data_IF_259940556913
#
_entry.id   IF_259940556913
#
_cell.length_a   1.000
_cell.length_b   1.000
_cell.length_c   1.000
_cell.angle_alpha   90.00
_cell.angle_beta   90.00
_cell.angle_gamma   90.00
#
_symmetry.space_group_name_H-M   'P 1'
#
loop_
_entity.id
_entity.type
_entity.pdbx_description
1 polymer ?
#
# COMPACT_ATOMS: atom_id res chain seq x y z
N UNK A 1 41.06 26.02 10.88
CA UNK A 1 39.56 26.61 11.95
C UNK A 1 39.10 25.15 12.04
N UNK A 2 38.75 25.17 13.16
CA UNK A 2 38.08 23.76 13.55
C UNK A 2 36.21 23.87 13.48
N UNK A 3 35.94 23.85 12.09
CA UNK A 3 33.97 23.54 12.33
C UNK A 3 33.78 23.11 13.63
N UNK A 4 33.20 23.81 14.51
CA UNK A 4 32.35 22.82 15.58
C UNK A 4 31.10 22.31 14.75
N UNK A 5 31.39 21.16 14.17
CA UNK A 5 29.65 20.79 14.30
C UNK A 5 29.04 20.56 15.40
N UNK A 6 27.92 21.81 14.64
CA UNK A 6 27.26 21.74 16.04
C UNK A 6 26.17 20.37 16.78
N UNK A 7 26.60 19.51 17.56
CA UNK A 7 26.18 18.34 17.59
C UNK A 7 24.76 18.04 18.00
N UNK A 8 23.56 18.08 17.22
CA UNK A 8 22.22 18.10 17.75
C UNK A 8 22.22 16.78 18.72
N UNK A 9 21.72 17.16 19.97
CA UNK A 9 21.29 15.70 20.85
C UNK A 9 19.93 15.57 20.53
N UNK A 10 19.49 14.40 20.99
CA UNK A 10 18.08 13.56 20.82
C UNK A 10 17.34 13.61 21.78
N UNK A 11 16.00 14.54 22.02
CA UNK A 11 15.85 15.15 22.70
C UNK A 11 14.74 13.94 23.66
N UNK A 12 15.25 12.88 23.85
CA UNK A 12 14.62 11.64 24.06
C UNK A 12 15.66 11.26 25.47
N UNK A 13 16.71 10.88 24.78
CA UNK A 13 18.24 9.85 24.83
C UNK A 13 19.48 10.84 25.24
N UNK A 14 19.40 11.76 25.16
CA UNK A 14 20.57 13.13 24.72
C UNK A 14 21.90 12.68 24.25
N UNK A 15 22.09 11.45 23.32
CA UNK A 15 22.42 10.96 22.07
C UNK A 15 23.13 12.20 21.02
N UNK A 16 24.08 11.70 20.76
CA UNK A 16 24.83 12.31 19.85
C UNK A 16 23.72 12.62 18.31
N UNK A 17 23.40 13.44 17.62
CA UNK A 17 22.51 12.96 16.03
C UNK A 17 23.34 14.16 15.19
N UNK A 18 23.32 13.19 14.50
CA UNK A 18 24.77 13.26 13.10
C UNK A 18 23.80 14.09 11.83
N UNK A 19 23.56 15.66 11.76
CA UNK A 19 23.46 15.65 9.99
C UNK A 19 22.05 16.50 10.13
N UNK A 20 21.91 17.43 11.68
CA UNK A 20 20.03 18.24 11.97
C UNK A 20 20.98 19.14 12.35
N UNK A 21 20.22 20.34 11.96
CA UNK A 21 20.33 21.74 12.00
C UNK A 21 19.57 21.98 13.77
N UNK A 22 20.11 22.23 14.34
CA UNK A 22 19.52 22.81 16.24
C UNK A 22 18.41 23.88 16.29
N UNK A 23 17.75 23.68 15.03
CA UNK A 23 16.43 24.24 15.16
C UNK A 23 15.16 23.30 15.74
N UNK A 24 15.40 22.35 16.00
CA UNK A 24 14.06 21.12 16.41
C UNK A 24 14.53 20.05 16.83
N UNK A 25 13.66 19.47 18.04
CA UNK A 25 13.34 18.73 19.09
C UNK A 25 13.24 17.57 17.91
N UNK A 26 15.10 16.96 17.74
CA UNK A 26 14.92 15.88 16.89
C UNK A 26 15.10 14.70 17.67
N UNK A 27 15.18 13.27 17.58
CA UNK A 27 15.39 12.00 17.89
C UNK A 27 16.05 11.32 17.58
N UNK A 28 16.84 10.75 17.78
CA UNK A 28 17.98 9.57 16.94
C UNK A 28 17.19 8.45 16.36
N UNK A 29 17.82 7.83 15.46
CA UNK A 29 17.03 6.29 14.83
C UNK A 29 16.10 5.92 15.97
N UNK A 30 16.71 5.10 16.47
CA UNK A 30 16.57 4.29 17.75
C UNK A 30 15.17 4.64 18.65
N UNK A 31 15.48 5.75 19.11
CA UNK A 31 14.15 6.55 19.83
C UNK A 31 13.23 6.82 18.75
N UNK A 32 12.78 7.35 17.66
CA UNK A 32 12.40 7.53 16.83
C UNK A 32 11.78 5.98 16.35
N UNK A 33 12.14 4.78 15.91
CA UNK A 33 11.58 3.69 16.30
C UNK A 33 10.56 3.09 16.63
N UNK A 34 11.69 3.61 18.43
CA UNK A 34 10.52 3.30 19.30
C UNK A 34 8.82 4.13 19.36
N UNK A 35 9.39 4.98 18.88
CA UNK A 35 8.24 5.85 18.95
C UNK A 35 6.92 5.41 18.10
N UNK A 36 7.61 5.67 16.61
CA UNK A 36 6.67 4.68 15.56
C UNK A 36 6.35 3.02 16.08
N UNK A 37 6.81 2.48 16.66
CA UNK A 37 6.08 1.21 17.29
C UNK A 37 4.78 1.52 18.24
N UNK A 38 5.44 2.45 19.04
CA UNK A 38 4.27 2.94 20.34
C UNK A 38 3.24 3.62 19.45
N UNK A 39 2.70 4.12 18.14
CA UNK A 39 2.14 4.11 17.30
C UNK A 39 1.60 3.51 16.30
N UNK A 40 2.23 2.43 15.93
CA UNK A 40 2.17 1.23 14.30
C UNK A 40 0.39 0.91 14.81
N UNK A 41 -0.05 0.60 15.87
CA UNK A 41 -1.51 -0.36 16.07
C UNK A 41 -2.37 1.38 15.98
N UNK A 42 -2.58 2.35 16.38
CA UNK A 42 -3.08 3.45 15.76
C UNK A 42 -3.00 3.88 14.86
N UNK A 43 -2.16 3.68 14.53
CA UNK A 43 -2.16 4.60 13.09
C UNK A 43 -2.68 3.24 12.03
N UNK A 44 -2.61 1.61 12.19
CA UNK A 44 -2.73 0.47 11.68
C UNK A 44 -4.95 0.92 11.16
N UNK A 45 -5.36 1.27 12.55
CA UNK A 45 -6.29 1.36 13.09
C UNK A 45 -7.50 2.64 11.96
N UNK A 46 -6.12 3.94 12.06
CA UNK A 46 -6.55 5.05 11.27
C UNK A 46 -6.73 4.77 9.82
N UNK A 47 -5.62 3.97 9.10
CA UNK A 47 -5.67 3.42 7.70
C UNK A 47 -6.71 2.42 7.62
N UNK A 48 -7.20 1.68 8.41
CA UNK A 48 -8.51 0.55 8.29
C UNK A 48 -9.42 0.93 7.86
N UNK A 49 -9.77 2.37 8.74
CA UNK A 49 -10.88 3.41 9.11
C UNK A 49 -11.19 4.31 7.98
N UNK A 50 -10.09 4.75 7.52
CA UNK A 50 -9.89 6.13 7.03
C UNK A 50 -9.14 5.95 5.37
N UNK A 51 -7.82 5.68 5.22
CA UNK A 51 -6.88 5.36 4.69
C UNK A 51 -7.17 4.27 3.36
N UNK A 52 -7.91 2.97 3.52
CA UNK A 52 -8.40 1.95 2.89
C UNK A 52 -9.57 2.37 2.07
N UNK A 53 -9.77 3.18 2.23
CA UNK A 53 -11.36 3.57 1.36
C UNK A 53 -11.34 4.69 0.73
N UNK A 54 -10.39 5.17 0.93
CA UNK A 54 -10.51 6.15 0.26
C UNK A 54 -10.41 6.27 -1.17
N UNK A 55 -9.85 5.47 -1.83
CA UNK A 55 -9.43 4.84 -3.05
C UNK A 55 -10.67 4.64 -3.97
N UNK A 56 -11.43 3.42 -3.01
CA UNK A 56 -12.43 2.92 -3.32
C UNK A 56 -13.27 4.16 -3.99
N UNK A 57 -13.63 4.90 -2.86
CA UNK A 57 -15.06 5.80 -2.93
C UNK A 57 -14.35 6.81 -4.43
N UNK A 58 -13.38 7.34 -4.47
CA UNK A 58 -12.78 8.14 -5.72
C UNK A 58 -13.12 7.28 -6.84
N UNK A 59 -12.80 5.83 -6.89
CA UNK A 59 -13.04 5.38 -8.02
C UNK A 59 -14.46 4.64 -8.42
N UNK A 60 -15.11 4.32 -7.15
CA UNK A 60 -16.74 4.37 -7.68
C UNK A 60 -17.64 5.52 -8.09
N UNK A 61 -16.78 6.75 -7.72
CA UNK A 61 -17.42 7.86 -7.90
C UNK A 61 -17.25 8.61 -9.21
N UNK A 62 -15.84 8.24 -9.87
CA UNK A 62 -15.35 8.45 -11.44
C UNK A 62 -16.41 7.56 -12.23
N UNK A 63 -16.50 6.38 -11.67
CA UNK A 63 -17.51 4.85 -11.90
C UNK A 63 -18.65 5.55 -12.78
N UNK A 64 -19.15 6.09 -11.48
CA UNK A 64 -20.74 6.52 -11.81
C UNK A 64 -20.78 7.49 -12.82
N UNK A 65 -19.78 8.64 -12.63
CA UNK A 65 -19.63 9.89 -13.70
C UNK A 65 -19.32 9.42 -15.19
N UNK A 66 -18.78 8.10 -15.50
CA UNK A 66 -18.95 7.79 -17.09
C UNK A 66 -20.14 7.66 -17.34
N UNK A 67 -21.55 7.53 -16.88
CA UNK A 67 -22.63 7.77 -17.64
C UNK A 67 -23.08 8.72 -18.05
N UNK A 68 -22.93 9.94 -17.84
CA UNK A 68 -23.20 11.45 -18.27
C UNK A 68 -21.89 12.32 -18.98
N UNK A 69 -20.61 11.81 -19.09
CA UNK A 69 -19.08 12.35 -19.15
C UNK A 69 -19.09 12.10 -21.06
N UNK A 70 -18.97 13.54 -21.25
CA UNK A 70 -18.46 13.67 -22.81
C UNK A 70 -17.67 12.31 -23.04
N UNK A 71 -17.05 11.90 -24.51
CA UNK A 71 -15.84 11.35 -24.97
C UNK A 71 -14.53 11.99 -23.83
N UNK A 72 -13.84 12.91 -23.84
CA UNK A 72 -12.74 13.50 -23.21
C UNK A 72 -12.77 13.42 -21.69
N UNK A 73 -13.66 13.36 -21.25
CA UNK A 73 -14.46 13.52 -19.34
C UNK A 73 -14.28 11.87 -19.30
N UNK A 74 -14.53 11.07 -20.48
CA UNK A 74 -14.58 9.58 -19.85
C UNK A 74 -13.33 9.35 -19.83
N UNK A 75 -11.73 9.58 -21.00
CA UNK A 75 -10.69 9.27 -20.35
C UNK A 75 -10.18 9.72 -19.30
N UNK A 76 -10.14 10.98 -18.84
CA UNK A 76 -10.04 11.99 -17.67
C UNK A 76 -10.71 10.98 -16.29
N UNK A 77 -11.76 10.35 -16.77
CA UNK A 77 -12.42 9.58 -15.45
C UNK A 77 -11.74 7.95 -15.37
N UNK A 78 -11.57 7.70 -16.35
CA UNK A 78 -10.60 5.99 -16.59
C UNK A 78 -9.30 6.22 -16.00
N UNK A 79 -8.38 7.51 -16.38
CA UNK A 79 -7.62 6.90 -15.80
C UNK A 79 -7.44 7.58 -14.47
N UNK A 80 -8.72 8.22 -13.47
CA UNK A 80 -8.69 8.62 -12.18
C UNK A 80 -8.95 6.73 -11.66
N UNK A 81 -9.76 6.15 -12.17
CA UNK A 81 -9.68 5.02 -11.50
C UNK A 81 -8.58 4.24 -11.92
N UNK A 82 -7.60 3.90 -12.59
CA UNK A 82 -6.36 3.25 -13.02
C UNK A 82 -5.52 3.70 -12.01
N UNK A 83 -5.58 5.19 -11.70
CA UNK A 83 -4.84 5.60 -10.36
C UNK A 83 -5.18 5.38 -8.92
N UNK A 84 -6.61 4.94 -8.71
CA UNK A 84 -6.72 4.85 -7.85
C UNK A 84 -6.85 3.52 -7.61
N UNK A 85 -6.48 2.65 -8.53
CA UNK A 85 -6.37 0.86 -8.87
C UNK A 85 -4.81 0.73 -8.58
N UNK A 86 -3.61 2.14 -8.49
CA UNK A 86 -2.55 1.88 -8.42
C UNK A 86 -2.40 2.21 -6.94
N UNK A 87 -2.56 3.06 -6.24
CA UNK A 87 -2.97 3.46 -5.11
C UNK A 87 -3.07 2.30 -4.22
N UNK A 88 -4.23 2.14 -4.86
CA UNK A 88 -5.29 0.53 -3.85
C UNK A 88 -3.94 -0.30 -3.56
N UNK A 89 -3.38 -1.01 -4.55
CA UNK A 89 -2.40 -2.23 -4.56
C UNK A 89 -1.20 -1.67 -4.03
N UNK A 90 -0.29 -0.65 -4.45
CA UNK A 90 0.62 -0.18 -3.76
C UNK A 90 0.45 -0.14 -1.82
N UNK A 91 -0.52 0.46 -1.53
CA UNK A 91 -1.19 0.80 0.07
C UNK A 91 -1.22 -0.99 0.43
N UNK A 92 -1.49 -2.03 -0.39
CA UNK A 92 -1.93 -3.33 0.25
C UNK A 92 -0.42 -4.08 -0.06
N UNK A 93 0.31 -3.87 -1.04
CA UNK A 93 1.43 -4.62 -0.97
C UNK A 93 2.00 -4.34 0.20
N UNK A 94 2.11 -2.39 0.18
CA UNK A 94 3.14 -1.44 1.40
C UNK A 94 2.42 -2.07 2.51
N UNK A 95 1.60 -2.64 3.21
CA UNK A 95 0.71 -3.57 4.06
C UNK A 95 1.34 -4.28 4.34
N UNK A 96 1.31 -5.03 3.42
CA UNK A 96 1.86 -7.01 3.46
C UNK A 96 3.39 -6.64 3.52
N UNK A 97 4.14 -6.00 3.16
CA UNK A 97 5.65 -5.99 3.40
C UNK A 97 5.91 -5.61 4.65
N UNK A 98 5.27 -4.18 5.40
CA UNK A 98 5.06 -3.79 6.51
C UNK A 98 5.05 -4.96 7.75
N UNK A 99 3.92 -5.17 7.33
CA UNK A 99 3.57 -6.71 8.99
C UNK A 99 4.19 -7.82 8.59
N UNK A 100 4.59 -8.23 7.65
CA UNK A 100 5.82 -9.15 7.31
C UNK A 100 7.27 -8.63 8.37
N UNK A 101 7.85 -7.60 7.55
CA UNK A 101 8.67 -6.51 8.54
C UNK A 101 8.71 -6.18 10.03
N UNK A 102 7.61 -6.43 10.55
CA UNK A 102 7.10 -6.04 11.88
C UNK A 102 7.96 -6.01 12.84
N UNK A 103 8.77 -7.00 12.62
CA UNK A 103 9.55 -7.51 14.14
C UNK A 103 11.13 -6.84 13.88
N UNK A 104 11.91 -6.55 12.43
CA UNK A 104 12.77 -6.04 12.32
C UNK A 104 12.84 -4.30 12.11
N UNK A 105 11.26 -3.77 12.11
CA UNK A 105 11.30 -2.21 11.74
C UNK A 105 9.55 -2.10 11.98
N UNK A 106 9.24 -1.04 12.50
CA UNK A 106 7.97 -0.48 12.29
C UNK A 106 7.43 -0.08 11.42
N UNK A 107 6.40 -0.72 11.71
CA UNK A 107 5.22 -0.86 10.28
C UNK A 107 4.53 0.61 9.96
N UNK A 108 4.83 1.86 10.57
CA UNK A 108 4.39 2.83 10.01
C UNK A 108 5.73 3.43 9.45
N UNK A 109 6.68 2.65 9.41
CA UNK A 109 8.30 3.58 8.87
C UNK A 109 7.66 2.68 7.41
N UNK A 110 7.65 0.98 7.82
CA UNK A 110 8.02 0.34 6.75
C UNK A 110 7.40 0.76 5.43
N UNK A 111 5.43 0.86 6.08
CA UNK A 111 4.72 1.51 5.49
C UNK A 111 4.56 2.56 4.27
N UNK A 112 5.33 3.59 5.09
CA UNK A 112 5.00 5.18 4.92
C UNK A 112 6.52 5.69 3.61
N UNK A 113 7.80 4.99 4.12
CA UNK A 113 8.65 4.46 3.07
C UNK A 113 8.50 3.78 2.02
N UNK A 114 7.23 2.84 1.92
CA UNK A 114 6.89 1.98 0.94
C UNK A 114 7.02 2.76 -0.21
N UNK A 115 7.89 1.97 -1.62
CA UNK A 115 7.29 2.75 -3.04
C UNK A 115 7.05 1.14 -3.86
N UNK A 116 6.10 1.65 -4.80
CA UNK A 116 5.94 0.40 -5.75
C UNK A 116 6.81 0.81 -7.03
N UNK A 117 7.40 -0.13 -7.71
CA UNK A 117 8.57 -0.61 -8.20
C UNK A 117 7.83 -1.84 -9.38
N UNK A 118 8.31 -2.16 -10.43
CA UNK A 118 8.30 -3.04 -10.93
C UNK A 118 8.11 -4.35 -10.58
N UNK A 119 9.81 -4.29 -9.88
CA UNK A 119 10.06 -5.96 -8.92
C UNK A 119 8.77 -5.87 -7.90
N UNK A 120 8.22 -5.24 -7.25
CA UNK A 120 8.01 -5.56 -6.17
C UNK A 120 6.49 -5.59 -6.63
N UNK A 121 5.53 -5.27 -7.77
CA UNK A 121 4.86 -5.75 -8.04
C UNK A 121 4.42 -6.98 -8.46
N UNK A 122 5.56 -7.58 -9.14
CA UNK A 122 5.74 -9.13 -9.93
C UNK A 122 5.97 -9.82 -9.14
N UNK A 123 6.92 -9.52 -8.14
CA UNK A 123 6.62 -10.24 -6.26
C UNK A 123 5.75 -10.32 -5.84
N UNK A 124 4.76 -9.61 -5.47
CA UNK A 124 3.47 -9.75 -4.89
C UNK A 124 2.92 -10.77 -5.43
N UNK A 125 2.69 -10.61 -7.28
CA UNK A 125 1.83 -11.53 -7.70
C UNK A 125 2.19 -12.83 -7.78
N UNK A 126 3.36 -13.19 -7.76
CA UNK A 126 4.14 -14.32 -8.01
C UNK A 126 3.99 -15.09 -6.54
N UNK A 127 3.86 -14.07 -5.36
CA UNK A 127 3.61 -14.78 -4.24
C UNK A 127 2.22 -15.09 -4.01
N UNK A 128 1.29 -14.43 -4.49
CA UNK A 128 0.01 -14.10 -4.69
C UNK A 128 -0.39 -15.62 -5.27
N UNK A 129 0.11 -15.98 -6.40
CA UNK A 129 0.03 -17.39 -7.24
C UNK A 129 0.91 -18.53 -6.29
N UNK A 130 1.48 -18.41 -5.72
CA UNK A 130 2.77 -20.06 -5.28
C UNK A 130 2.08 -20.51 -4.48
N UNK A 131 1.78 -19.16 -3.21
CA UNK A 131 1.13 -19.36 -1.51
C UNK A 131 -0.02 -20.01 -1.58
N UNK A 132 -0.94 -20.97 -1.27
CA UNK A 132 -2.08 -20.93 -0.26
C UNK A 132 -2.59 -19.75 0.26
N UNK A 133 -3.80 -19.46 0.68
CA UNK A 133 -4.30 -18.32 1.40
C UNK A 133 -3.73 -19.14 3.22
N UNK A 134 -3.65 -20.06 3.56
CA UNK A 134 -3.06 -20.41 4.91
C UNK A 134 -1.20 -20.22 4.91
N UNK A 135 -0.58 -20.65 3.96
CA UNK A 135 0.72 -19.73 4.28
C UNK A 135 0.83 -18.00 3.68
N UNK A 136 -0.12 -17.41 3.53
CA UNK A 136 -0.23 -16.41 2.97
C UNK A 136 -0.50 -15.48 4.40
N UNK A 137 -1.52 -16.24 5.10
CA UNK A 137 -1.86 -15.28 6.81
C UNK A 137 -0.83 -16.16 7.81
N UNK A 138 0.00 -17.42 7.37
CA UNK A 138 0.94 -17.75 8.66
C UNK A 138 2.16 -16.54 7.80
N UNK A 139 2.76 -16.15 6.85
CA UNK A 139 3.51 -15.29 6.44
C UNK A 139 3.50 -13.89 7.20
N UNK A 140 2.21 -13.76 7.62
CA UNK A 140 2.05 -12.18 8.34
C UNK A 140 1.98 -12.34 9.64
N UNK A 141 2.07 -13.63 9.91
CA UNK A 141 1.76 -14.32 11.24
C UNK A 141 0.27 -13.78 12.08
N UNK A 142 -0.59 -14.24 10.88
CA UNK A 142 -1.89 -14.49 11.67
C UNK A 142 -2.33 -15.91 11.68
N UNK A 143 -3.56 -16.44 12.60
CA UNK A 143 -3.62 -17.85 12.48
C UNK A 143 -4.75 -18.20 11.28
N UNK A 144 -4.93 -19.43 11.17
CA UNK A 144 -6.08 -19.96 10.41
C UNK A 144 -7.62 -19.36 11.45
N UNK A 145 -8.81 -19.01 10.85
CA UNK A 145 -10.09 -18.55 11.42
C UNK A 145 -10.26 -19.51 12.28
N UNK A 146 -10.14 -21.16 12.54
CA UNK A 146 -10.33 -21.84 12.91
C UNK A 146 -9.00 -22.23 14.39
N UNK A 147 -8.01 -21.36 14.20
CA UNK A 147 -7.32 -21.55 15.17
C UNK A 147 -7.20 -19.94 16.09
N UNK A 148 -7.71 -19.46 16.12
CA UNK A 148 -7.99 -17.96 16.44
C UNK A 148 -7.73 -18.26 18.32
N UNK A 149 -7.42 -17.21 19.03
CA UNK A 149 -6.44 -17.88 20.30
C UNK A 149 -7.40 -17.76 21.22
N UNK A 150 -8.05 -18.85 22.53
CA UNK A 150 -8.85 -18.34 23.17
C UNK A 150 -7.97 -17.51 24.19
N UNK A 151 -9.44 -16.56 24.51
CA UNK A 151 -9.28 -15.85 25.75
C UNK A 151 -10.09 -14.63 25.21
N UNK A 152 -10.07 -14.10 23.76
CA UNK A 152 -10.76 -13.13 23.46
C UNK A 152 -12.55 -13.09 23.74
N UNK A 153 -12.70 -11.80 23.72
CA UNK A 153 -14.05 -11.78 23.95
C UNK A 153 -15.28 -12.16 22.73
N UNK A 154 -16.22 -13.25 22.83
CA UNK A 154 -16.62 -14.08 22.20
C UNK A 154 -17.15 -13.11 20.63
N UNK A 155 -17.43 -12.23 21.05
CA UNK A 155 -18.10 -11.16 20.11
C UNK A 155 -17.09 -10.79 19.13
N UNK A 156 -15.84 -10.87 19.66
CA UNK A 156 -14.53 -10.01 19.12
C UNK A 156 -13.95 -11.57 18.08
N UNK A 157 -13.77 -12.36 18.87
CA UNK A 157 -13.17 -13.49 18.40
C UNK A 157 -13.99 -14.00 17.23
N UNK A 158 -15.65 -13.90 17.11
CA UNK A 158 -16.39 -13.88 16.23
C UNK A 158 -15.60 -12.88 14.66
N UNK A 159 -15.82 -11.41 15.31
CA UNK A 159 -15.48 -10.72 14.17
C UNK A 159 -13.95 -11.15 13.55
N UNK A 160 -13.15 -11.27 14.28
CA UNK A 160 -11.83 -11.65 13.92
C UNK A 160 -11.80 -13.05 12.76
N UNK A 161 -13.27 -14.10 12.94
CA UNK A 161 -12.61 -15.32 12.37
C UNK A 161 -13.21 -14.81 11.26
N UNK A 162 -14.52 -13.85 10.89
CA UNK A 162 -15.04 -13.13 10.30
C UNK A 162 -13.96 -12.73 9.15
N UNK A 163 -13.23 -11.81 9.39
CA UNK A 163 -12.32 -10.90 9.24
C UNK A 163 -11.55 -12.02 8.45
N UNK A 164 -10.79 -13.12 9.26
CA UNK A 164 -9.74 -13.69 8.55
C UNK A 164 -10.30 -14.98 7.39
N UNK A 165 -11.61 -15.41 7.28
CA UNK A 165 -11.87 -16.18 6.43
C UNK A 165 -12.65 -15.43 4.69
N UNK A 166 -13.11 -13.99 5.12
CA UNK A 166 -13.24 -13.01 3.89
C UNK A 166 -11.61 -12.88 3.58
N UNK A 167 -10.45 -12.30 4.31
CA UNK A 167 -9.09 -12.17 3.61
C UNK A 167 -8.85 -13.18 2.90
N UNK A 168 -8.99 -14.72 3.37
CA UNK A 168 -8.81 -15.76 2.53
C UNK A 168 -9.60 -15.74 1.00
N UNK A 169 -10.80 -15.39 1.24
CA UNK A 169 -11.59 -15.51 -0.05
C UNK A 169 -11.45 -13.75 -0.77
N UNK A 170 -10.75 -13.12 -0.70
CA UNK A 170 -10.49 -11.84 -1.52
C UNK A 170 -8.74 -12.25 -1.90
N UNK A 171 -8.47 -13.20 -0.87
CA UNK A 171 -6.75 -13.76 -1.66
C UNK A 171 -7.05 -14.33 -2.78
N UNK A 172 -8.11 -14.96 -2.73
CA UNK A 172 -8.35 -16.08 -3.69
C UNK A 172 -8.68 -15.48 -5.14
N UNK A 173 -9.96 -14.24 -4.87
CA UNK A 173 -10.19 -13.57 -6.16
C UNK A 173 -8.85 -12.68 -6.42
N UNK A 174 -8.13 -12.24 -5.53
CA UNK A 174 -7.50 -11.25 -6.21
C UNK A 174 -6.23 -12.26 -7.15
N UNK A 175 -6.34 -13.60 -6.78
CA UNK A 175 -5.30 -14.79 -7.91
C UNK A 175 -6.50 -14.70 -8.96
N UNK A 176 -7.45 -14.52 -9.05
CA UNK A 176 -8.24 -13.94 -10.47
C UNK A 176 -8.02 -13.51 -11.17
N UNK A 177 -7.56 -12.31 -10.16
CA UNK A 177 -7.03 -11.10 -11.45
C UNK A 177 -5.86 -10.64 -11.13
N UNK A 178 -4.83 -11.64 -11.08
CA UNK A 178 -3.38 -11.45 -11.44
C UNK A 178 -2.76 -10.82 -12.96
N UNK A 179 -3.47 -10.97 -13.79
CA UNK A 179 -3.34 -10.78 -15.28
C UNK A 179 -3.62 -9.39 -15.96
N UNK A 180 -4.86 -9.42 -14.88
CA UNK A 180 -5.20 -7.69 -15.04
C UNK A 180 -4.12 -7.00 -14.09
N UNK A 181 -3.81 -6.99 -12.56
CA UNK A 181 -3.54 -6.34 -12.04
C UNK A 181 -1.65 -6.02 -12.27
N UNK A 182 -1.25 -7.43 -12.39
CA UNK A 182 0.46 -6.86 -13.02
C UNK A 182 0.56 -6.61 -14.06
N UNK A 183 0.35 -6.54 -15.04
CA UNK A 183 0.17 -5.94 -16.26
C UNK A 183 -0.20 -4.24 -15.65
N UNK A 184 -1.20 -4.09 -15.20
CA UNK A 184 -1.49 -2.90 -14.95
C UNK A 184 -0.84 -2.06 -14.01
N UNK A 185 0.04 -2.57 -12.96
CA UNK A 185 1.13 -2.22 -12.11
C UNK A 185 2.36 -2.07 -12.37
N UNK A 186 2.96 -3.10 -13.25
CA UNK A 186 4.53 -2.81 -14.30
C UNK A 186 3.99 -1.60 -14.95
N UNK A 187 3.07 -1.69 -15.56
CA UNK A 187 3.12 -0.64 -16.82
C UNK A 187 3.06 0.80 -15.76
N UNK A 188 2.12 0.73 -14.99
CA UNK A 188 1.70 1.96 -13.74
C UNK A 188 3.20 2.21 -12.93
N UNK A 189 3.67 1.54 -12.58
CA UNK A 189 5.22 1.50 -10.94
C UNK A 189 5.94 2.62 -11.93
N UNK A 190 6.25 2.40 -13.48
CA UNK A 190 7.02 3.46 -14.00
C UNK A 190 6.33 4.65 -14.82
N UNK A 191 5.44 4.97 -14.95
CA UNK A 191 4.20 5.88 -15.67
C UNK A 191 3.99 6.43 -14.44
N UNK A 192 3.26 6.44 -13.56
CA UNK A 192 2.77 7.46 -12.42
C UNK A 192 3.76 7.57 -11.36
N UNK A 193 4.76 7.85 -11.73
CA UNK A 193 6.02 8.10 -10.44
C UNK A 193 6.09 9.49 -11.53
N UNK A 194 6.34 9.55 -12.73
CA UNK A 194 6.89 10.43 -13.47
C UNK A 194 5.54 12.22 -13.94
N UNK A 195 4.91 12.33 -13.46
CA UNK A 195 4.18 12.95 -14.03
C UNK A 195 2.69 12.47 -15.50
N UNK A 196 1.49 12.58 -15.11
CA UNK A 196 1.12 12.18 -16.25
C UNK A 196 0.84 13.19 -17.31
N UNK A 197 1.58 13.30 -18.19
CA UNK A 197 0.50 14.33 -19.56
C UNK A 197 -0.51 13.52 -20.66
N UNK A 198 -1.84 14.21 -20.68
CA UNK A 198 -2.99 13.54 -21.64
C UNK A 198 -3.16 14.21 -22.84
N UNK A 199 -2.77 13.61 -23.91
CA UNK A 199 -2.87 13.99 -25.31
C UNK A 199 -3.98 13.65 -25.75
N UNK A 200 -4.75 14.58 -26.28
CA UNK A 200 -6.34 14.41 -26.99
C UNK A 200 -5.38 13.70 -28.63
N UNK A 201 -4.26 14.00 -28.73
CA UNK A 201 -4.26 13.86 -29.93
C UNK A 201 -2.62 13.46 -30.32
N UNK A 202 -1.95 12.11 -30.36
CA UNK A 202 -1.19 11.55 -30.57
C UNK A 202 -0.40 11.00 -31.83
N UNK A 203 -0.59 11.89 -32.85
CA UNK A 203 0.07 11.98 -34.02
C UNK A 203 1.70 12.33 -34.36
N UNK A 204 1.80 12.80 -32.98
CA UNK A 204 3.31 13.04 -32.97
C UNK A 204 3.79 11.50 -31.58
N UNK A 205 3.05 10.50 -31.79
CA UNK A 205 3.65 8.74 -31.01
C UNK A 205 3.98 8.12 -32.15
N UNK A 206 5.04 8.50 -32.66
CA UNK A 206 5.77 7.46 -34.33
C UNK A 206 4.86 5.96 -33.93
N UNK A 207 3.67 5.80 -34.90
CA UNK A 207 3.09 4.45 -35.04
C UNK A 207 2.17 3.61 -34.14
N UNK A 208 1.58 4.81 -33.27
CA UNK A 208 0.44 4.43 -32.33
C UNK A 208 -0.38 5.56 -32.21
N UNK A 209 -1.70 5.35 -32.62
CA UNK A 209 -2.73 6.03 -32.54
C UNK A 209 -3.62 5.53 -31.54
N UNK A 210 -4.07 6.30 -30.86
CA UNK A 210 -5.27 5.65 -29.61
C UNK A 210 -6.52 5.55 -30.51
N UNK A 211 -6.92 4.05 -29.86
CA UNK A 211 -8.41 4.29 -30.42
C UNK A 211 -9.41 5.38 -29.16
N UNK A 212 -10.54 5.84 -29.69
CA UNK A 212 -11.72 7.00 -29.35
C UNK A 212 -11.86 6.11 -27.42
N UNK A 213 -11.40 4.93 -27.49
CA UNK A 213 -11.62 4.04 -26.07
C UNK A 213 -10.55 4.00 -25.30
N UNK A 214 -9.52 4.71 -25.84
CA UNK A 214 -8.39 4.71 -25.18
C UNK A 214 -7.93 5.78 -24.70
N UNK A 215 -6.56 5.63 -23.42
CA UNK A 215 -6.44 7.06 -22.47
C UNK A 215 -4.37 6.05 -22.71
N UNK A 216 -3.76 7.03 -23.01
CA UNK A 216 -2.15 6.91 -22.57
C UNK A 216 -1.74 8.02 -21.29
N UNK A 217 -1.17 6.93 -20.46
CA UNK A 217 -0.21 7.62 -19.28
C UNK A 217 1.34 7.76 -20.35
N UNK A 218 1.91 8.99 -20.68
CA UNK A 218 3.19 8.75 -21.08
C UNK A 218 4.40 9.28 -19.68
N UNK A 219 5.57 8.92 -19.88
CA UNK A 219 6.32 8.76 -19.37
C UNK A 219 7.67 9.27 -19.42
N UNK A 220 8.75 9.94 -19.01
CA UNK A 220 9.80 10.23 -19.48
C UNK A 220 10.86 9.38 -18.96
N UNK A 221 11.14 8.59 -19.85
CA UNK A 221 12.84 7.19 -19.32
C UNK A 221 14.00 8.45 -19.87
N UNK A 222 14.10 9.51 -18.51
CA UNK A 222 15.89 10.10 -18.77
C UNK A 222 16.55 9.54 -18.86
N UNK A 223 16.78 8.31 -18.24
CA UNK A 223 17.69 7.62 -18.16
C UNK A 223 18.33 6.53 -19.67
N UNK A 224 17.27 6.43 -20.33
CA UNK A 224 17.04 5.79 -21.75
C UNK A 224 16.65 6.69 -22.87
N UNK A 225 16.41 8.09 -22.41
CA UNK A 225 16.09 8.91 -23.34
C UNK A 225 14.95 8.62 -24.39
N UNK A 226 13.86 8.01 -23.51
CA UNK A 226 12.52 7.86 -24.22
C UNK A 226 11.71 7.99 -23.91
N UNK A 227 10.64 7.94 -24.63
CA UNK A 227 8.93 8.56 -24.49
C UNK A 227 8.25 6.80 -23.96
N UNK A 228 8.28 6.47 -22.68
CA UNK A 228 7.27 5.12 -22.46
C UNK A 228 5.90 5.57 -22.59
N UNK A 229 5.17 4.85 -23.55
CA UNK A 229 3.77 5.31 -23.56
C UNK A 229 2.82 3.70 -22.86
N UNK A 230 2.21 3.98 -22.20
CA UNK A 230 1.34 3.23 -21.86
C UNK A 230 -0.16 3.22 -21.70
N UNK A 231 -0.70 2.60 -23.09
CA UNK A 231 -2.47 2.91 -23.33
C UNK A 231 -3.01 2.08 -22.44
N UNK A 232 -4.51 2.66 -22.14
CA UNK A 232 -5.35 2.36 -20.87
C UNK A 232 -6.57 1.49 -21.90
N UNK A 233 -7.44 0.70 -21.63
CA UNK A 233 -8.86 0.86 -22.34
C UNK A 233 -9.56 1.20 -21.03
N UNK A 234 -9.93 2.49 -21.45
CA UNK A 234 -11.31 3.06 -20.88
C UNK A 234 -13.05 2.58 -21.10
N UNK A 235 -13.31 1.20 -21.51
CA UNK A 235 -14.11 1.11 -21.88
C UNK A 235 -14.84 0.17 -20.15
N UNK A 236 -16.41 0.70 -20.33
CA UNK A 236 -17.24 0.33 -18.73
C UNK A 236 -16.88 -1.09 -18.44
N UNK A 237 -17.02 -2.02 -19.02
CA UNK A 237 -16.56 -3.75 -18.60
C UNK A 237 -15.41 -3.24 -17.95
N UNK A 238 -14.38 -2.56 -18.24
CA UNK A 238 -12.98 -3.09 -18.15
C UNK A 238 -12.87 -1.79 -16.71
N UNK A 239 -13.42 -0.72 -16.86
CA UNK A 239 -13.31 0.05 -15.43
C UNK A 239 -14.02 -0.65 -14.53
N UNK A 240 -15.29 -1.19 -14.87
CA UNK A 240 -15.82 -1.97 -13.45
C UNK A 240 -15.09 -3.13 -12.72
N UNK A 241 -14.50 -4.12 -14.05
CA UNK A 241 -13.54 -4.69 -13.44
C UNK A 241 -12.32 -4.21 -12.36
N UNK A 242 -11.75 -2.85 -12.66
CA UNK A 242 -10.24 -2.57 -12.07
C UNK A 242 -11.57 -1.89 -11.10
N UNK A 243 -13.02 -1.31 -10.60
CA UNK A 243 -13.31 -1.11 -9.30
C UNK A 243 -13.53 -2.00 -8.41
N UNK A 244 -13.83 -3.34 -9.02
CA UNK A 244 -14.03 -4.52 -8.53
C UNK A 244 -12.65 -5.13 -8.09
N UNK A 245 -11.58 -5.03 -8.52
CA UNK A 245 -10.57 -5.35 -8.04
C UNK A 245 -9.33 -4.54 -6.68
N UNK A 246 -9.89 -3.07 -6.94
CA UNK A 246 -9.97 -1.81 -5.77
C UNK A 246 -10.64 -2.42 -4.49
N UNK A 247 -11.82 -2.59 -4.72
CA UNK A 247 -12.91 -3.14 -3.78
C UNK A 247 -12.42 -4.34 -2.82
N UNK A 248 -11.99 -5.75 -3.58
CA UNK A 248 -11.11 -7.02 -3.29
C UNK A 248 -9.85 -6.14 -2.58
N UNK A 249 -8.72 -5.49 -3.04
CA UNK A 249 -7.60 -5.33 -2.12
C UNK A 249 -7.84 -4.24 -1.18
N UNK A 250 -9.12 -3.30 -0.91
CA UNK A 250 -9.48 -2.66 -0.05
C UNK A 250 -10.08 -3.45 0.99
N UNK A 251 -10.92 -4.75 1.02
CA UNK A 251 -11.42 -5.43 1.76
C UNK A 251 -10.42 -6.25 2.28
N UNK A 252 -9.37 -6.57 1.49
CA UNK A 252 -8.34 -7.63 1.81
C UNK A 252 -7.57 -6.91 2.79
N UNK A 253 -7.11 -5.56 2.87
CA UNK A 253 -6.25 -4.51 3.31
C UNK A 253 -6.89 -4.65 4.68
N UNK A 254 -8.25 -4.30 5.04
CA UNK A 254 -8.95 -4.02 5.88
C UNK A 254 -9.25 -4.99 6.83
N UNK A 255 -9.42 -6.09 6.33
CA UNK A 255 -10.04 -7.23 7.00
C UNK A 255 -8.02 -7.92 7.73
N UNK A 256 -7.38 -8.07 6.89
CA UNK A 256 -5.69 -8.29 7.28
C UNK A 256 -5.48 -7.12 8.48
N UNK A 257 -5.79 -6.16 8.65
CA UNK A 257 -5.49 -5.04 9.42
C UNK A 257 -6.08 -4.89 10.70
N UNK A 258 -7.58 -5.37 10.50
CA UNK A 258 -8.28 -5.63 11.53
C UNK A 258 -7.95 -6.61 12.52
N UNK A 259 -8.11 -7.84 11.64
CA UNK A 259 -7.28 -9.27 12.45
C UNK A 259 -5.64 -9.22 13.00
N UNK A 260 -5.12 -8.03 12.43
CA UNK A 260 -3.96 -7.90 13.02
C UNK A 260 -3.39 -7.44 14.14
N UNK A 261 -4.35 -5.90 14.11
CA UNK A 261 -4.30 -5.19 15.46
C UNK A 261 -5.14 -5.98 16.29
N UNK A 262 -6.11 -6.44 16.02
CA UNK A 262 -7.14 -7.44 17.44
C UNK A 262 -6.42 -8.45 17.50
N UNK A 263 -5.70 -9.03 17.22
CA UNK A 263 -4.88 -10.24 17.64
C UNK A 263 -3.69 -9.73 18.23
N UNK A 264 -3.14 -8.49 17.93
CA UNK A 264 -1.65 -8.34 18.34
C UNK A 264 -1.70 -7.08 19.00
N UNK A 265 -3.35 -5.99 19.46
CA UNK A 265 -3.16 -4.96 20.57
C UNK A 265 -3.16 -6.02 22.30
N UNK A 266 -2.72 -7.33 22.25
CA UNK A 266 -2.80 -7.44 23.79
C UNK A 266 -1.78 -7.17 24.21
N UNK A 267 -1.46 -6.66 25.47
CA UNK A 267 -0.39 -5.99 26.40
C UNK A 267 0.75 -6.60 26.06
N UNK A 268 0.56 -7.91 25.68
CA UNK A 268 2.49 -8.45 25.29
C UNK A 268 3.21 -8.14 24.26
N UNK A 269 1.99 -7.66 23.18
CA UNK A 269 2.55 -6.61 21.94
C UNK A 269 3.14 -5.64 22.12
N UNK A 270 2.32 -4.71 23.06
CA UNK A 270 2.61 -3.68 23.67
C UNK A 270 3.93 -3.34 24.30
N UNK A 271 3.95 -4.48 25.02
CA UNK A 271 4.78 -4.67 25.94
C UNK A 271 6.29 -5.16 25.88
N UNK A 272 5.69 -6.30 24.59
CA UNK A 272 7.17 -6.86 24.01
C UNK A 272 7.83 -5.67 23.31
N UNK A 273 7.67 -4.99 22.66
CA UNK A 273 8.36 -3.72 22.02
C UNK A 273 8.92 -2.67 23.04
N UNK A 274 8.34 -2.43 24.38
CA UNK A 274 8.87 -2.19 25.55
C UNK A 274 10.10 -2.34 26.25
N UNK A 275 10.16 -4.10 26.05
CA UNK A 275 11.08 -4.27 26.25
C UNK A 275 12.26 -4.28 25.37
N UNK A 276 12.25 -4.58 24.18
CA UNK A 276 12.98 -4.03 23.40
C UNK A 276 13.92 -2.97 23.38
N UNK A 277 12.82 -1.80 23.63
CA UNK A 277 13.06 -0.82 23.51
C UNK A 277 14.13 -0.04 25.05
N UNK A 278 13.75 -0.86 26.12
CA UNK A 278 14.09 -0.47 27.30
C UNK A 278 15.49 -1.56 27.45
N UNK A 279 16.01 -2.75 26.79
CA UNK A 279 17.01 -3.13 26.84
C UNK A 279 18.27 -2.85 26.33
N UNK A 280 18.69 -1.61 26.84
CA UNK A 280 20.19 -1.60 27.07
C UNK A 280 21.18 -2.53 26.56
N UNK A 281 21.68 -2.76 25.39
CA UNK A 281 23.04 -3.29 25.60
C UNK A 281 24.13 -2.88 26.44
N UNK A 282 24.59 -3.86 27.85
CA UNK A 282 25.63 -3.36 28.53
C UNK A 282 26.63 -3.39 27.68
#
# INVERSE_FOLDING_TARGET
MSERALVARCAVCGEAVAGVDDSRAVRCGPCFDAYLRSIDAAFLEHYAEFGVRARQVVAETCLRALVVANAGDRKLLGLQVYEQFVGAASDLIALVTALRARRTAPITRTFLDFRLDEARARQFFAEIAALSGVEWLAALGLPLPEATPAGLPRRVERDVRRSLHEALGDLQRLQGLRDLGERALVLAADHFRAGTVLAGRTHWLAGRELDAVQVASIAMDARRGRLDIAALRVDEERLAQVVDAIDVMTRLARNLTYAFVTLYDDPAFRDGFAAAATARPA
#
